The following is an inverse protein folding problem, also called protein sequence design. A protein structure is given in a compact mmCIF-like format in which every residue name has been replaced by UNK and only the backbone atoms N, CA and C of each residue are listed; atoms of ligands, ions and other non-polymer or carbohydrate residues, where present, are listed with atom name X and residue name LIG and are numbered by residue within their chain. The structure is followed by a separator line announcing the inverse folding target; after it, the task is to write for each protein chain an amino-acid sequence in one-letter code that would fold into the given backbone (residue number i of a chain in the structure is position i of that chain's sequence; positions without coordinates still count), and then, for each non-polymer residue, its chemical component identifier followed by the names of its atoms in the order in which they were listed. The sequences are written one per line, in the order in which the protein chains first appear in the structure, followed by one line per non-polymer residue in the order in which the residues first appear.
data_IF_878991566120
#
_entry.id   IF_878991566120
#
_cell.length_a   1.000
_cell.length_b   1.000
_cell.length_c   1.000
_cell.angle_alpha   90.00
_cell.angle_beta   90.00
_cell.angle_gamma   90.00
#
_symmetry.space_group_name_H-M   'P 1'
#
loop_
_entity.id
_entity.type
_entity.pdbx_description
1 polymer ?
#
# COMPACT_ATOMS: atom_id res chain seq x y z
N UNK A 1 -6.93 16.27 5.82
CA UNK A 1 -5.89 16.14 5.91
C UNK A 1 -4.64 15.28 4.65
N UNK A 2 -3.72 16.18 4.27
CA UNK A 2 -3.25 15.51 3.49
C UNK A 2 -1.77 14.83 3.72
N UNK A 3 -0.97 13.90 2.50
CA UNK A 3 -0.10 12.99 2.58
C UNK A 3 1.06 13.65 1.61
N UNK A 4 2.26 13.70 1.82
CA UNK A 4 2.87 14.01 1.49
C UNK A 4 4.13 13.00 1.00
N UNK A 5 4.75 12.00 0.47
CA UNK A 5 6.35 11.58 0.06
C UNK A 5 6.79 11.75 -1.01
N UNK A 6 8.02 11.63 -0.49
CA UNK A 6 9.17 11.93 -1.35
C UNK A 6 9.69 10.34 -1.60
N UNK A 7 9.51 10.01 -2.92
CA UNK A 7 10.52 8.97 -3.49
C UNK A 7 11.92 9.62 -3.88
N UNK A 8 13.11 8.95 -2.78
CA UNK A 8 14.40 9.26 -2.95
C UNK A 8 15.17 8.32 -4.10
N UNK A 9 14.24 7.04 -4.51
CA UNK A 9 15.39 6.12 -5.45
C UNK A 9 14.55 5.58 -6.23
N UNK A 10 12.69 6.42 -6.50
CA UNK A 10 11.74 5.56 -7.36
C UNK A 10 11.48 4.74 -7.09
N UNK A 11 10.65 3.38 -8.66
CA UNK A 11 9.83 2.20 -8.48
C UNK A 11 8.42 2.72 -7.48
N UNK A 12 8.08 1.02 -7.66
CA UNK A 12 6.62 1.40 -6.83
C UNK A 12 6.58 1.77 -5.67
N UNK A 13 5.68 2.25 -5.28
CA UNK A 13 4.99 3.13 -4.29
C UNK A 13 3.56 2.08 -3.96
N UNK A 14 3.64 1.17 -3.09
CA UNK A 14 2.07 0.86 -2.59
C UNK A 14 2.04 1.49 -1.87
N UNK A 15 0.47 1.73 -1.51
CA UNK A 15 0.13 2.42 -0.41
C UNK A 15 -1.06 1.71 -0.03
N UNK A 16 -1.22 1.66 1.02
CA UNK A 16 -2.13 0.90 1.70
C UNK A 16 -3.34 2.27 3.19
N UNK A 17 -4.39 2.40 3.00
CA UNK A 17 -4.83 2.86 3.87
C UNK A 17 -6.78 2.34 4.08
N UNK A 18 -7.50 2.69 5.24
CA UNK A 18 -8.77 2.88 5.25
C UNK A 18 -9.75 3.71 4.57
N UNK A 19 -9.42 4.54 3.99
CA UNK A 19 -10.40 5.47 3.36
C UNK A 19 -9.79 5.79 1.97
N UNK A 20 -10.74 6.37 0.84
CA UNK A 20 -10.36 6.17 -0.54
C UNK A 20 -9.22 7.55 -0.64
N UNK A 21 -8.19 7.61 -1.28
CA UNK A 21 -7.66 9.12 -1.82
C UNK A 21 -7.06 9.03 -3.25
N UNK A 22 -6.58 10.38 -3.34
CA UNK A 22 -6.41 10.75 -5.02
C UNK A 22 -5.24 11.70 -4.64
N UNK A 23 -4.22 10.92 -6.08
CA UNK A 23 -3.39 11.92 -5.71
C UNK A 23 -3.67 13.29 -7.07
N UNK A 24 -2.74 14.16 -6.04
CA UNK A 24 -2.61 15.89 -6.60
C UNK A 24 -1.88 15.54 -7.75
N UNK A 25 -1.93 16.56 -8.30
CA UNK A 25 -1.29 16.42 -9.90
C UNK A 25 -1.65 18.26 -10.33
N UNK A 26 -0.86 18.71 -11.38
CA UNK A 26 -0.33 19.74 -11.73
C UNK A 26 -2.17 20.39 -12.52
N UNK A 27 -2.69 19.47 -12.65
CA UNK A 27 -4.26 19.14 -14.02
C UNK A 27 -5.77 18.92 -12.48
N UNK A 28 -5.52 18.67 -11.35
CA UNK A 28 -6.24 18.44 -10.43
C UNK A 28 -6.17 17.41 -9.40
N UNK A 29 -7.07 16.84 -9.59
CA UNK A 29 -6.80 14.99 -8.81
C UNK A 29 -6.92 14.02 -9.78
N UNK A 30 -5.98 13.06 -9.85
CA UNK A 30 -5.95 11.85 -10.75
C UNK A 30 -6.79 10.91 -9.39
N UNK A 31 -7.14 9.26 -10.01
CA UNK A 31 -7.26 8.22 -9.27
C UNK A 31 -6.20 7.52 -9.30
N UNK A 32 -5.80 7.05 -8.12
CA UNK A 32 -5.14 5.96 -8.19
C UNK A 32 -5.93 4.50 -8.69
N UNK A 33 -4.55 3.61 -9.22
CA UNK A 33 -4.57 2.28 -9.69
C UNK A 33 -4.98 1.46 -8.07
N UNK A 34 -5.58 0.84 -8.46
CA UNK A 34 -5.66 -0.41 -7.07
C UNK A 34 -4.51 -1.45 -7.28
N UNK A 35 -3.93 -1.83 -6.56
CA UNK A 35 -2.86 -2.56 -6.00
C UNK A 35 -3.29 -4.20 -6.90
N UNK A 36 -2.29 -4.86 -7.34
CA UNK A 36 -2.65 -6.18 -8.15
C UNK A 36 -1.18 -7.06 -7.50
N UNK A 37 -1.42 -8.65 -7.42
CA UNK A 37 -0.44 -9.04 -7.11
C UNK A 37 0.49 -8.76 -6.58
N UNK A 38 1.80 -9.52 -5.96
CA UNK A 38 2.92 -9.20 -4.90
C UNK A 38 3.22 -7.68 -5.62
N UNK A 39 3.91 -6.83 -4.39
CA UNK A 39 4.87 -5.81 -4.73
C UNK A 39 5.89 -5.67 -5.36
N UNK A 40 5.86 -5.20 -6.46
CA UNK A 40 7.09 -5.44 -7.17
C UNK A 40 8.30 -4.53 -6.35
N UNK A 41 8.54 -3.84 -5.84
CA UNK A 41 9.14 -3.00 -4.51
C UNK A 41 10.19 -3.68 -3.94
N UNK A 42 11.50 -3.88 -4.08
CA UNK A 42 11.80 -5.35 -3.48
C UNK A 42 12.52 -4.62 -1.81
N UNK A 43 12.33 -3.71 -1.66
CA UNK A 43 12.64 -3.09 -0.06
C UNK A 43 11.27 -3.82 0.59
N UNK A 44 9.70 -3.82 -0.08
CA UNK A 44 9.06 -4.24 1.11
C UNK A 44 8.23 -5.91 0.66
N UNK A 45 9.29 -6.76 -0.02
CA UNK A 45 8.95 -8.50 0.06
C UNK A 45 8.52 -8.76 1.28
N UNK A 46 7.56 -9.61 1.28
CA UNK A 46 6.92 -10.34 2.01
C UNK A 46 8.06 -11.47 2.57
N UNK A 47 8.86 -11.75 3.76
CA UNK A 47 9.67 -12.85 3.73
C UNK A 47 8.73 -14.14 4.00
N UNK A 48 9.06 -15.07 3.20
CA UNK A 48 7.89 -16.86 3.36
C UNK A 48 8.62 -16.82 5.38
N UNK A 49 7.76 -17.11 5.83
CA UNK A 49 7.92 -18.21 7.00
C UNK A 49 7.40 -19.54 6.69
N UNK A 50 8.06 -20.39 7.56
CA UNK A 50 7.30 -21.76 7.54
C UNK A 50 5.70 -21.35 8.43
N UNK A 51 5.34 -22.64 7.69
CA UNK A 51 3.74 -22.40 8.58
C UNK A 51 3.67 -23.02 9.45
N UNK A 52 3.05 -22.04 10.49
CA UNK A 52 2.76 -22.66 11.53
C UNK A 52 2.37 -24.23 12.23
N UNK A 53 2.82 -24.66 13.51
CA UNK A 53 1.78 -25.96 13.70
C UNK A 53 1.40 -25.54 14.69
N UNK A 54 -0.05 -25.74 14.25
CA UNK A 54 -1.55 -25.97 15.29
C UNK A 54 -1.47 -27.14 15.51
N UNK A 55 -2.04 -27.17 16.64
CA UNK A 55 -2.76 -28.35 17.34
C UNK A 55 -4.34 -28.73 16.80
N UNK A 56 -4.80 -29.59 16.73
CA UNK A 56 -6.25 -29.84 16.50
C UNK A 56 -7.22 -29.52 17.89
N UNK A 57 -6.66 -29.43 19.02
CA UNK A 57 -7.10 -28.53 19.96
C UNK A 57 -7.05 -27.27 20.25
N UNK A 58 -6.70 -26.32 19.23
CA UNK A 58 -6.35 -25.03 19.35
C UNK A 58 -7.59 -24.76 19.53
N UNK A 59 -8.13 -23.71 20.05
CA UNK A 59 -9.37 -22.74 20.14
C UNK A 59 -8.43 -21.53 19.03
N UNK A 60 -9.40 -21.48 17.67
CA UNK A 60 -8.74 -20.72 16.57
C UNK A 60 -10.15 -19.67 16.87
N UNK A 61 -9.49 -18.09 17.44
CA UNK A 61 -10.14 -16.90 17.24
C UNK A 61 -9.33 -16.14 16.34
N UNK A 62 -9.86 -16.15 14.94
CA UNK A 62 -9.41 -14.94 14.32
C UNK A 62 -9.65 -13.48 14.93
N UNK A 63 -8.36 -13.08 13.87
CA UNK A 63 -8.66 -11.66 13.89
C UNK A 63 -9.48 -10.68 13.27
N UNK A 64 -10.33 -9.89 13.41
CA UNK A 64 -11.04 -9.28 12.38
C UNK A 64 -10.44 -7.66 12.41
N UNK A 65 -10.43 -7.65 10.63
CA UNK A 65 -9.00 -6.36 10.41
C UNK A 65 -9.94 -5.64 9.64
N UNK A 66 -9.98 -4.49 9.81
CA UNK A 66 -10.53 -2.89 9.10
C UNK A 66 -10.37 -3.50 7.70
N UNK A 67 -10.95 -3.49 7.11
CA UNK A 67 -11.45 -3.01 5.54
C UNK A 67 -10.38 -2.08 5.51
N UNK A 68 -9.37 -2.43 3.77
CA UNK A 68 -8.80 -1.29 3.49
C UNK A 68 -8.19 -1.27 2.22
N UNK A 69 -7.76 -0.39 1.38
CA UNK A 69 -7.90 -0.29 0.19
C UNK A 69 -6.38 -0.25 -0.27
N UNK A 70 -5.54 -1.10 -1.36
CA UNK A 70 -4.32 -0.47 -1.67
C UNK A 70 -4.27 -0.24 -3.45
N UNK A 71 -3.26 0.60 -3.36
CA UNK A 71 -3.12 1.15 -4.58
C UNK A 71 -1.65 0.75 -4.73
N UNK A 72 -1.17 1.36 -6.51
CA UNK A 72 -0.14 0.95 -6.68
C UNK A 72 0.09 2.83 -7.76
N UNK A 73 1.85 3.35 -7.42
CA UNK A 73 2.02 4.37 -8.00
C UNK A 73 3.75 4.19 -8.71
N UNK A 74 3.94 3.91 -9.94
CA UNK A 74 5.22 4.02 -10.62
C UNK A 74 5.39 5.61 -9.90
N UNK A 75 7.06 5.62 -9.53
CA UNK A 75 7.75 7.07 -8.75
C UNK A 75 8.91 7.21 -9.53
N UNK A 76 9.52 8.25 -9.65
CA UNK A 76 10.81 8.81 -10.11
C UNK A 76 11.46 9.52 -8.91
N UNK A 77 12.77 8.84 -8.70
CA UNK A 77 13.65 9.51 -7.58
C UNK A 77 13.54 10.83 -7.70
N UNK A 78 14.04 11.49 -6.49
CA UNK A 78 13.79 12.72 -5.82
C UNK A 78 12.79 13.36 -6.20
N UNK A 79 11.66 13.09 -6.72
CA UNK A 79 10.40 13.76 -7.08
C UNK A 79 9.04 13.53 -5.49
N UNK A 80 8.45 14.13 -5.40
CA UNK A 80 7.23 14.21 -3.96
C UNK A 80 5.71 14.53 -4.84
N UNK A 81 5.54 13.28 -4.03
CA UNK A 81 4.11 12.77 -4.58
C UNK A 81 3.07 13.36 -3.22
N UNK A 82 1.68 14.15 -3.68
CA UNK A 82 0.87 14.70 -2.95
C UNK A 82 -0.72 13.60 -3.12
N UNK A 83 -0.86 13.48 -1.64
CA UNK A 83 -2.10 12.89 -1.80
C UNK A 83 -3.41 13.67 -1.05
N UNK A 84 -4.60 13.36 -1.15
CA UNK A 84 -5.73 14.02 -0.65
C UNK A 84 -6.62 13.11 -0.83
N UNK A 85 -7.47 13.32 0.36
CA UNK A 85 -8.78 12.98 -0.08
C UNK A 85 -9.75 13.18 -1.49
N UNK A 86 -10.42 12.34 -2.00
CA UNK A 86 -11.79 12.68 -3.35
C UNK A 86 -12.52 14.02 -2.71
#
# INVERSE_FOLDING_TARGET
KSLEIKSNIGGNLRLRTHSDIDLQTAEGTQKLQAAKGENSNPLFVQQEIARPMISPKAPMKGVELKPYQLYDLETKAGEIYRFVKP
#
